data_IF_612549098509
#
_entry.id   IF_612549098509
#
_cell.length_a   1.000
_cell.length_b   1.000
_cell.length_c   1.000
_cell.angle_alpha   90.00
_cell.angle_beta   90.00
_cell.angle_gamma   90.00
#
_symmetry.space_group_name_H-M   'P 1'
#
loop_
_entity.id
_entity.type
_entity.pdbx_description
1 polymer ?
#
# COMPACT_ATOMS: atom_id res chain seq x y z
N UNK A 1 -42.52 16.82 62.15
CA UNK A 1 -41.89 16.21 63.08
C UNK A 1 -40.24 16.58 62.28
N UNK A 2 -38.99 17.16 62.91
CA UNK A 2 -38.01 17.81 62.12
C UNK A 2 -37.14 16.08 62.09
N UNK A 3 -36.39 16.37 61.14
CA UNK A 3 -34.90 15.76 61.26
C UNK A 3 -34.48 16.22 60.12
N UNK A 4 -33.33 17.38 59.70
CA UNK A 4 -31.80 17.41 60.03
C UNK A 4 -31.30 16.51 58.98
N UNK A 5 -30.49 17.73 58.68
CA UNK A 5 -29.46 17.23 57.46
C UNK A 5 -28.22 16.44 58.10
N UNK A 6 -27.88 15.37 57.73
CA UNK A 6 -25.83 15.25 57.68
C UNK A 6 -25.63 15.46 56.60
N UNK A 7 -24.11 16.43 56.59
CA UNK A 7 -23.21 16.32 55.40
C UNK A 7 -22.00 15.74 56.38
N UNK A 8 -21.71 14.11 55.41
CA UNK A 8 -20.10 14.00 55.51
C UNK A 8 -19.38 14.20 54.06
N UNK A 9 -18.88 15.12 54.07
CA UNK A 9 -17.26 15.46 53.17
C UNK A 9 -16.18 13.94 53.10
N UNK A 10 -16.35 13.85 52.27
CA UNK A 10 -15.67 12.81 51.41
C UNK A 10 -15.00 13.27 50.32
N UNK A 11 -13.73 13.80 49.98
CA UNK A 11 -13.27 13.68 48.78
C UNK A 11 -13.16 13.92 47.11
N UNK A 12 -13.21 14.78 47.12
CA UNK A 12 -13.07 15.48 45.40
C UNK A 12 -11.84 14.09 44.81
N UNK A 13 -12.28 13.38 43.85
CA UNK A 13 -11.49 12.55 43.18
C UNK A 13 -11.87 13.52 41.53
N UNK A 14 -10.88 14.36 41.02
CA UNK A 14 -10.80 14.31 39.54
C UNK A 14 -11.55 13.06 39.06
N UNK A 15 -12.53 12.94 38.40
CA UNK A 15 -12.62 11.67 37.25
C UNK A 15 -13.18 12.33 35.84
N UNK A 16 -12.30 12.65 35.12
CA UNK A 16 -12.00 12.83 34.02
C UNK A 16 -13.84 12.81 33.27
N UNK A 17 -14.25 14.47 33.22
CA UNK A 17 -15.05 14.76 32.22
C UNK A 17 -14.66 15.33 30.61
N UNK A 18 -14.59 14.06 30.21
CA UNK A 18 -14.60 13.96 28.47
C UNK A 18 -15.14 13.04 27.92
N UNK A 19 -16.02 12.22 28.81
CA UNK A 19 -17.14 11.06 27.97
C UNK A 19 -18.57 11.64 28.08
N UNK A 20 -19.52 12.73 28.12
CA UNK A 20 -20.33 12.69 28.25
C UNK A 20 -21.15 13.97 27.14
N UNK A 21 -19.99 14.37 26.22
CA UNK A 21 -20.49 15.57 25.22
C UNK A 21 -20.73 14.91 23.56
N UNK A 22 -21.68 13.62 23.50
CA UNK A 22 -21.27 13.12 22.47
C UNK A 22 -22.85 12.28 21.77
N UNK A 23 -23.68 12.53 22.82
CA UNK A 23 -25.28 12.07 22.79
C UNK A 23 -26.16 12.88 23.21
N UNK A 24 -26.71 13.69 22.52
CA UNK A 24 -28.26 14.62 22.78
C UNK A 24 -28.40 15.47 21.27
N UNK A 25 -28.57 14.07 20.58
CA UNK A 25 -29.39 15.09 19.47
C UNK A 25 -30.59 14.40 18.75
N UNK A 26 -31.38 13.99 19.35
CA UNK A 26 -32.47 13.07 18.92
C UNK A 26 -34.03 14.49 19.21
N UNK A 27 -34.58 15.30 18.11
CA UNK A 27 -35.89 15.89 18.07
C UNK A 27 -36.89 15.09 18.28
N UNK A 28 -37.52 14.64 19.16
CA UNK A 28 -38.88 13.95 18.89
C UNK A 28 -39.86 14.94 18.67
N UNK A 29 -40.37 15.11 17.35
CA UNK A 29 -41.55 15.59 16.88
C UNK A 29 -43.17 15.47 17.64
N UNK A 30 -43.52 15.66 18.79
CA UNK A 30 -44.98 15.40 19.34
C UNK A 30 -45.27 16.39 18.72
N UNK A 31 -46.56 16.38 18.18
CA UNK A 31 -47.57 17.43 17.64
C UNK A 31 -48.79 17.40 18.64
N UNK A 32 -48.37 18.68 19.72
CA UNK A 32 -49.12 18.74 20.79
C UNK A 32 -49.52 20.68 20.89
N UNK A 33 -50.65 21.40 20.25
CA UNK A 33 -50.99 22.27 20.56
C UNK A 33 -50.78 22.98 22.05
N UNK A 34 -50.21 23.71 22.29
CA UNK A 34 -50.20 24.38 23.78
C UNK A 34 -49.94 25.95 23.28
N UNK A 35 -50.85 27.21 24.32
CA UNK A 35 -51.08 28.31 23.32
C UNK A 35 -50.45 29.08 24.75
N UNK A 36 -49.46 30.16 24.65
CA UNK A 36 -47.95 31.39 25.08
C UNK A 36 -47.07 30.12 25.87
N UNK A 37 -46.03 30.83 24.97
CA UNK A 37 -45.19 32.00 25.78
C UNK A 37 -44.09 31.91 24.63
N UNK A 38 -43.51 33.35 24.54
CA UNK A 38 -42.12 33.28 24.89
C UNK A 38 -41.66 33.11 23.36
N UNK A 39 -41.27 33.91 22.47
CA UNK A 39 -40.29 33.80 20.95
C UNK A 39 -38.97 33.06 21.35
N UNK A 40 -38.68 31.55 21.04
CA UNK A 40 -37.46 31.18 21.24
C UNK A 40 -36.62 31.41 19.61
N UNK A 41 -35.17 32.31 19.44
CA UNK A 41 -34.64 32.32 18.54
C UNK A 41 -33.44 31.35 18.77
N UNK A 42 -33.57 30.55 17.99
CA UNK A 42 -32.69 29.42 17.51
C UNK A 42 -31.23 30.28 17.79
N UNK A 43 -30.50 29.91 18.41
CA UNK A 43 -29.31 30.34 18.17
C UNK A 43 -28.49 29.13 17.70
N UNK A 44 -27.91 29.56 16.42
CA UNK A 44 -27.44 28.67 15.27
C UNK A 44 -25.84 28.57 15.83
N UNK A 45 -25.44 27.72 17.07
CA UNK A 45 -23.99 27.66 17.05
C UNK A 45 -23.37 27.67 16.11
N UNK A 46 -22.52 28.17 15.35
CA UNK A 46 -20.91 27.94 14.33
C UNK A 46 -20.44 27.23 15.26
N UNK A 47 -20.14 25.94 14.45
CA UNK A 47 -18.85 25.36 15.37
C UNK A 47 -17.65 25.62 14.92
N UNK A 48 -17.48 26.92 14.10
CA UNK A 48 -16.31 27.28 13.95
C UNK A 48 -15.39 27.91 15.05
N UNK A 49 -16.00 28.20 16.05
CA UNK A 49 -15.78 28.75 17.33
C UNK A 49 -14.41 27.96 18.26
N UNK A 50 -14.87 26.58 18.34
CA UNK A 50 -14.25 25.67 18.93
C UNK A 50 -13.07 24.65 18.64
N UNK A 51 -12.68 25.00 17.63
CA UNK A 51 -11.34 24.64 16.61
C UNK A 51 -10.16 25.08 17.25
N UNK A 52 -10.33 25.83 17.68
CA UNK A 52 -8.82 27.29 18.03
C UNK A 52 -8.09 26.05 19.19
N UNK A 53 -7.25 24.84 18.82
CA UNK A 53 -6.38 24.75 20.04
C UNK A 53 -6.53 23.02 20.09
N UNK A 54 -6.92 22.67 18.80
CA UNK A 54 -6.94 20.85 19.18
C UNK A 54 -6.18 21.07 17.81
N UNK A 55 -5.15 20.60 17.42
CA UNK A 55 -4.51 20.06 16.18
C UNK A 55 -4.57 18.82 16.09
N UNK A 56 -5.04 18.94 15.35
CA UNK A 56 -5.96 16.98 14.57
C UNK A 56 -4.90 16.32 14.24
N UNK A 57 -5.41 15.08 15.48
CA UNK A 57 -4.48 14.07 15.04
C UNK A 57 -4.25 13.41 13.81
N UNK A 58 -2.95 13.73 13.36
CA UNK A 58 -2.40 12.65 11.70
C UNK A 58 -2.48 11.59 11.69
N UNK A 59 -2.67 11.10 10.87
CA UNK A 59 -2.83 9.16 11.13
C UNK A 59 -2.18 8.89 9.07
N UNK A 60 -1.05 8.18 9.62
CA UNK A 60 -0.49 7.50 7.95
C UNK A 60 0.45 6.94 8.34
N UNK A 61 1.37 6.44 7.23
CA UNK A 61 2.48 5.80 7.06
C UNK A 61 3.93 6.55 8.03
N UNK A 62 4.30 5.51 8.91
CA UNK A 62 5.07 6.32 10.02
C UNK A 62 6.42 5.51 9.75
N UNK A 63 6.27 4.65 8.84
CA UNK A 63 7.60 3.75 8.35
C UNK A 63 7.50 2.80 7.02
N UNK A 64 8.12 2.63 6.10
CA UNK A 64 7.77 1.74 5.24
C UNK A 64 8.98 1.30 4.64
N UNK A 65 9.48 0.24 3.57
CA UNK A 65 10.34 -0.55 3.41
C UNK A 65 10.02 -1.51 2.33
N UNK A 66 10.66 -1.70 1.31
CA UNK A 66 10.89 -2.67 0.35
C UNK A 66 11.74 -4.04 0.40
N UNK A 67 11.52 -5.27 -0.01
CA UNK A 67 12.09 -6.26 0.07
C UNK A 67 11.69 -6.82 -1.42
N UNK A 68 13.12 -7.38 -2.14
CA UNK A 68 13.30 -8.18 -3.51
C UNK A 68 13.64 -9.19 -3.33
N UNK A 69 13.99 -10.44 -4.20
CA UNK A 69 14.81 -11.32 -4.47
C UNK A 69 16.12 -11.34 -4.41
N UNK A 70 16.97 -12.13 -4.08
CA UNK A 70 18.63 -11.45 -4.42
C UNK A 70 19.16 -11.79 -5.84
N UNK A 71 18.26 -12.13 -6.59
CA UNK A 71 18.49 -12.07 -7.99
C UNK A 71 17.20 -11.18 -9.02
N UNK A 72 18.10 -11.41 -9.81
CA UNK A 72 17.41 -10.44 -11.40
C UNK A 72 18.34 -11.07 -12.28
N UNK A 73 17.39 -10.45 -13.31
CA UNK A 73 17.89 -10.61 -15.02
C UNK A 73 17.66 -9.25 -15.38
N UNK A 74 19.05 -9.15 -16.34
CA UNK A 74 19.08 -7.69 -17.57
C UNK A 74 17.92 -8.24 -18.36
N UNK A 75 17.00 -7.09 -18.91
CA UNK A 75 16.48 -6.72 -19.86
C UNK A 75 16.80 -7.08 -21.44
N UNK A 76 18.42 -6.31 -21.32
CA UNK A 76 18.88 -6.61 -22.87
C UNK A 76 18.82 -8.15 -23.10
N UNK A 77 19.50 -9.00 -22.08
CA UNK A 77 19.77 -10.23 -22.17
C UNK A 77 18.60 -11.42 -22.59
N UNK A 78 17.34 -10.90 -21.97
CA UNK A 78 16.37 -11.51 -22.27
C UNK A 78 15.52 -10.76 -23.45
N UNK A 79 15.50 -9.88 -24.67
CA UNK A 79 14.98 -9.40 -25.31
C UNK A 79 16.46 -10.20 -26.41
N UNK A 80 17.33 -10.23 -26.05
CA UNK A 80 18.38 -10.87 -26.84
C UNK A 80 17.64 -12.68 -27.23
N UNK A 81 17.38 -13.31 -26.00
CA UNK A 81 17.21 -14.51 -26.32
C UNK A 81 15.69 -14.40 -26.40
N UNK A 82 14.60 -13.92 -26.20
CA UNK A 82 13.16 -13.64 -27.05
C UNK A 82 12.93 -13.40 -28.55
N UNK A 83 14.49 -13.52 -29.19
CA UNK A 83 14.73 -12.55 -30.52
C UNK A 83 13.64 -11.06 -30.90
N UNK A 84 13.98 -9.93 -29.81
CA UNK A 84 13.31 -9.12 -30.23
C UNK A 84 14.07 -7.70 -29.71
N UNK A 85 14.16 -6.51 -30.07
CA UNK A 85 15.09 -5.63 -30.22
C UNK A 85 14.94 -4.86 -28.26
N UNK A 86 16.11 -5.17 -27.94
CA UNK A 86 16.16 -4.46 -26.56
C UNK A 86 15.84 -3.49 -26.13
N UNK A 87 15.38 -1.99 -27.26
CA UNK A 87 14.82 -1.00 -27.34
C UNK A 87 13.15 -1.60 -26.64
N UNK A 88 12.92 -2.38 -27.58
CA UNK A 88 11.05 -2.59 -26.62
C UNK A 88 10.78 -3.17 -25.22
N UNK A 89 12.24 -3.24 -25.03
CA UNK A 89 12.21 -3.52 -22.72
C UNK A 89 11.97 -2.35 -22.18
N UNK A 90 13.48 -1.84 -22.53
CA UNK A 90 13.82 -0.47 -22.07
C UNK A 90 13.20 1.06 -22.26
N UNK A 91 12.82 0.86 -23.62
CA UNK A 91 12.08 2.08 -24.14
C UNK A 91 10.58 2.15 -23.98
N UNK A 92 10.10 0.55 -24.72
CA UNK A 92 8.64 0.29 -25.09
C UNK A 92 7.67 0.39 -23.70
N UNK A 93 8.44 -0.44 -22.82
CA UNK A 93 7.52 -0.99 -21.61
C UNK A 93 8.22 -0.30 -20.33
N UNK A 94 9.76 -0.28 -20.35
CA UNK A 94 10.74 0.52 -19.86
C UNK A 94 10.79 -0.07 -18.42
N UNK A 95 11.28 -1.39 -18.42
CA UNK A 95 12.01 -1.93 -17.87
C UNK A 95 13.22 -2.41 -17.88
N UNK A 96 14.71 -2.44 -16.77
CA UNK A 96 15.82 -2.43 -17.25
C UNK A 96 16.36 -3.64 -16.49
N UNK A 97 15.79 -4.43 -15.22
CA UNK A 97 15.85 -5.39 -14.50
C UNK A 97 14.85 -6.24 -13.94
N UNK A 98 14.58 -7.24 -14.00
CA UNK A 98 13.69 -7.92 -13.70
C UNK A 98 13.87 -9.29 -12.45
N UNK A 99 13.38 -9.08 -11.15
CA UNK A 99 13.41 -9.72 -10.36
C UNK A 99 12.93 -11.06 -10.28
N UNK A 100 13.87 -11.70 -9.82
CA UNK A 100 13.18 -13.15 -10.24
C UNK A 100 13.82 -14.29 -9.23
N UNK A 101 12.86 -15.20 -8.35
CA UNK A 101 12.95 -15.86 -7.41
C UNK A 101 12.68 -17.29 -7.06
N UNK A 102 13.38 -18.16 -6.74
CA UNK A 102 13.79 -19.83 -6.32
C UNK A 102 12.41 -20.15 -5.59
N UNK A 103 12.41 -21.21 -6.10
CA UNK A 103 10.57 -21.99 -5.29
C UNK A 103 10.80 -21.79 -3.16
N UNK A 104 12.30 -22.17 -2.62
CA UNK A 104 12.58 -21.97 -1.42
C UNK A 104 12.05 -20.31 -0.70
N UNK A 105 11.40 -19.36 -2.08
CA UNK A 105 11.26 -17.41 -1.20
C UNK A 105 9.71 -17.66 -1.91
N UNK A 106 9.01 -17.90 -0.90
CA UNK A 106 7.30 -16.81 -0.97
C UNK A 106 7.17 -15.79 -0.67
N UNK A 107 6.07 -15.63 -0.79
CA UNK A 107 5.08 -14.22 -0.78
C UNK A 107 5.55 -13.89 1.18
N UNK A 108 5.35 -14.58 2.14
CA UNK A 108 6.23 -14.97 3.64
C UNK A 108 7.06 -14.63 3.63
N UNK A 109 8.42 -14.99 2.80
CA UNK A 109 9.72 -14.46 2.84
C UNK A 109 9.96 -13.19 2.76
N UNK A 110 9.09 -12.50 2.00
CA UNK A 110 9.32 -11.37 1.37
C UNK A 110 8.58 -10.33 2.29
N UNK A 111 7.49 -10.65 2.63
CA UNK A 111 6.74 -9.60 3.66
C UNK A 111 7.50 -9.65 4.74
N UNK A 112 7.88 -10.64 5.47
CA UNK A 112 8.66 -10.71 6.75
C UNK A 112 10.29 -10.31 6.47
N UNK A 113 10.92 -10.43 5.54
CA UNK A 113 12.16 -9.86 5.19
C UNK A 113 11.44 -8.27 5.05
N UNK A 114 10.91 -7.91 4.55
CA UNK A 114 10.35 -6.56 4.48
C UNK A 114 10.15 -5.65 6.14
N UNK A 115 8.94 -6.29 6.49
CA UNK A 115 8.70 -5.98 8.00
C UNK A 115 10.01 -6.00 9.17
N UNK A 116 10.53 -6.85 8.80
CA UNK A 116 12.06 -6.11 9.97
C UNK A 116 12.86 -5.31 9.69
N UNK A 117 12.44 -4.62 8.24
CA UNK A 117 13.78 -3.80 8.18
C UNK A 117 13.10 -2.71 9.00
N UNK A 118 11.61 -2.45 9.46
CA UNK A 118 10.90 -1.10 10.09
C UNK A 118 10.67 -1.62 11.48
N UNK A 119 10.33 -2.85 11.80
CA UNK A 119 10.01 -3.15 13.33
C UNK A 119 10.95 -3.74 14.41
N UNK A 120 10.37 -2.15 15.35
CA UNK A 120 11.36 -2.29 16.98
C UNK A 120 10.54 -3.20 17.73
N UNK A 121 11.03 -2.97 18.64
CA UNK A 121 10.14 -3.83 20.05
C UNK A 121 8.66 -3.15 20.19
N UNK A 122 8.96 -1.94 20.51
CA UNK A 122 7.64 -1.42 20.61
C UNK A 122 6.54 -1.23 19.63
N UNK A 123 6.60 -0.98 18.84
CA UNK A 123 6.06 -1.22 17.61
C UNK A 123 5.53 -2.88 17.71
N UNK A 124 5.93 -3.97 17.96
CA UNK A 124 5.47 -4.86 18.23
C UNK A 124 4.33 -5.43 18.99
N UNK A 125 4.73 -4.80 20.53
CA UNK A 125 4.33 -4.25 20.93
C UNK A 125 2.76 -3.65 20.99
N UNK A 126 2.76 -2.42 20.22
CA UNK A 126 1.64 -1.69 19.72
C UNK A 126 0.67 -2.09 18.76
N UNK A 127 1.03 -2.69 17.61
CA UNK A 127 0.25 -3.53 16.67
C UNK A 127 -0.64 -4.42 17.15
N UNK A 128 -1.70 -4.10 16.58
CA UNK A 128 -2.96 -5.09 17.00
C UNK A 128 -3.59 -5.62 15.81
N UNK A 129 -3.26 -5.13 14.74
CA UNK A 129 -3.40 -5.78 12.96
C UNK A 129 -2.29 -5.88 12.49
N UNK A 130 -2.29 -7.06 11.67
CA UNK A 130 -1.85 -7.34 10.61
C UNK A 130 -2.51 -7.44 9.07
N UNK A 131 -2.04 -6.81 8.05
CA UNK A 131 -2.89 -6.86 7.26
C UNK A 131 -1.51 -7.31 5.61
N UNK A 132 -2.19 -8.40 5.04
CA UNK A 132 -1.51 -8.57 3.83
C UNK A 132 -1.88 -8.66 2.62
N UNK A 133 -2.09 -7.59 1.53
CA UNK A 133 -2.65 -7.35 0.57
C UNK A 133 -1.86 -8.53 -0.44
N UNK A 134 -1.93 -9.49 -1.56
CA UNK A 134 -1.41 -9.97 -1.78
C UNK A 134 -2.77 -10.58 -3.14
N UNK A 135 -2.59 -11.21 -4.44
CA UNK A 135 -2.57 -11.84 -5.29
C UNK A 135 -2.18 -13.18 -5.83
N UNK A 136 -1.31 -13.63 -4.62
CA UNK A 136 -0.34 -14.60 -5.22
C UNK A 136 -0.10 -15.90 -3.69
N UNK A 137 -1.26 -15.51 -2.79
CA UNK A 137 -1.68 -16.63 -2.18
C UNK A 137 -1.34 -17.52 -2.21
N UNK A 138 -0.71 -18.61 -1.11
CA UNK A 138 -0.54 -19.57 -0.69
C UNK A 138 -0.86 -20.64 0.03
N UNK A 139 -2.06 -20.18 0.80
CA UNK A 139 -3.24 -21.18 1.21
C UNK A 139 -4.74 -20.21 0.32
N UNK A 140 -5.69 -21.24 0.35
CA UNK A 140 -7.35 -20.68 0.14
C UNK A 140 -7.87 -20.08 1.48
N UNK A 141 -7.61 -21.01 2.58
CA UNK A 141 -8.38 -20.58 3.66
C UNK A 141 -7.26 -19.55 4.99
N UNK A 142 -5.91 -20.13 5.26
CA UNK A 142 -5.01 -19.93 6.17
C UNK A 142 -4.30 -18.30 5.36
N UNK A 143 -4.69 -17.19 6.19
CA UNK A 143 -4.03 -15.94 5.62
C UNK A 143 -2.40 -16.16 6.07
N UNK A 144 -1.69 -15.73 4.81
CA UNK A 144 -0.29 -15.78 4.74
C UNK A 144 0.37 -14.20 6.23
N UNK A 145 -0.81 -13.36 6.70
CA UNK A 145 -0.92 -12.44 7.95
C UNK A 145 -0.54 -13.07 9.02
N UNK A 146 -1.31 -14.12 9.27
CA UNK A 146 -1.09 -15.03 10.60
C UNK A 146 0.21 -15.66 10.55
N UNK A 147 1.18 -16.33 9.95
CA UNK A 147 2.55 -16.72 9.73
C UNK A 147 3.23 -15.68 9.60
N UNK A 148 3.06 -13.82 9.25
CA UNK A 148 3.97 -13.28 9.28
C UNK A 148 4.14 -12.39 10.71
N UNK A 149 2.87 -12.35 11.35
CA UNK A 149 2.42 -12.07 13.15
C UNK A 149 3.29 -13.08 13.73
N UNK A 150 3.53 -14.33 13.99
CA UNK A 150 4.36 -15.13 14.39
C UNK A 150 5.78 -14.79 13.80
N UNK A 151 6.26 -14.85 12.43
CA UNK A 151 7.97 -14.66 12.27
C UNK A 151 8.33 -12.85 12.70
N UNK A 152 6.73 -12.16 13.07
CA UNK A 152 7.84 -10.66 13.66
C UNK A 152 7.84 -10.60 14.58
N UNK A 153 7.30 -12.05 15.69
CA UNK A 153 7.03 -11.98 17.29
C UNK A 153 6.27 -10.53 17.78
N UNK A 154 4.74 -9.99 16.91
CA UNK A 154 4.04 -9.32 17.26
C UNK A 154 3.36 -10.01 18.76
N UNK A 155 2.98 -8.81 19.53
CA UNK A 155 1.86 -9.67 20.47
C UNK A 155 0.66 -10.44 19.89
N UNK A 156 -0.05 -11.04 21.21
CA UNK A 156 -0.78 -11.98 20.74
C UNK A 156 -2.52 -11.60 20.35
N UNK A 157 -2.88 -10.26 21.13
CA UNK A 157 -3.95 -10.09 20.76
C UNK A 157 -4.33 -9.09 19.69
N UNK A 158 -4.10 -9.74 18.72
CA UNK A 158 -4.12 -8.90 17.22
C UNK A 158 -5.02 -9.57 16.21
N UNK A 159 -5.50 -8.73 15.43
CA UNK A 159 -6.04 -9.41 14.45
C UNK A 159 -5.16 -9.70 13.16
N UNK A 160 -5.12 -10.74 12.20
CA UNK A 160 -4.63 -11.44 11.30
C UNK A 160 -5.07 -11.57 10.00
N UNK A 161 -5.01 -11.02 9.00
CA UNK A 161 -6.23 -11.40 7.65
C UNK A 161 -5.34 -11.03 6.25
N UNK A 162 -5.99 -11.45 5.40
CA UNK A 162 -5.32 -11.02 3.75
C UNK A 162 -6.48 -10.32 2.83
N UNK A 163 -6.41 -9.40 2.85
CA UNK A 163 -6.96 -8.78 1.50
C UNK A 163 -6.50 -8.75 0.07
N UNK A 164 -7.52 -9.37 -0.63
CA UNK A 164 -7.47 -9.66 -1.90
C UNK A 164 -8.35 -9.28 -2.80
N UNK A 165 -7.73 -8.42 -3.78
CA UNK A 165 -8.60 -7.43 -4.85
C UNK A 165 -7.34 -6.82 -6.00
N UNK A 166 -6.71 -7.66 -6.51
CA UNK A 166 -5.61 -7.76 -7.36
C UNK A 166 -4.49 -6.99 -6.84
N UNK A 167 -4.25 -5.96 -7.44
CA UNK A 167 -3.17 -5.40 -7.34
C UNK A 167 -3.39 -4.36 -6.26
N UNK A 168 -4.94 -3.72 -5.54
CA UNK A 168 -5.30 -3.09 -5.06
C UNK A 168 -5.19 -3.47 -3.61
N UNK A 169 -5.09 -4.82 -3.21
CA UNK A 169 -5.55 -5.71 -2.33
C UNK A 169 -4.69 -4.47 -0.77
N UNK A 170 -3.43 -4.25 -1.18
CA UNK A 170 -2.61 -3.44 -0.14
C UNK A 170 -3.25 -1.62 0.01
N UNK A 171 -3.66 -1.52 -0.38
CA UNK A 171 -4.70 -0.23 -0.48
C UNK A 171 -5.43 -0.16 0.20
N UNK A 172 -6.69 -0.85 -0.08
CA UNK A 172 -7.27 -1.76 0.99
C UNK A 172 -6.84 -1.33 2.47
N UNK A 173 -6.06 -2.23 2.28
CA UNK A 173 -5.36 -2.81 3.88
C UNK A 173 -5.27 -0.84 4.57
N UNK A 174 -3.85 -0.55 4.04
CA UNK A 174 -3.88 1.15 4.29
C UNK A 174 -4.98 1.66 4.54
N UNK A 175 -6.13 1.79 3.90
CA UNK A 175 -7.12 3.01 4.58
C UNK A 175 -7.89 1.99 5.34
N UNK A 176 -8.33 0.88 5.62
CA UNK A 176 -8.65 0.40 6.72
C UNK A 176 -7.50 0.54 8.01
N UNK A 177 -6.45 0.11 7.85
CA UNK A 177 -5.66 0.57 9.07
C UNK A 177 -5.62 2.14 9.37
N UNK A 178 -6.27 3.08 8.25
CA UNK A 178 -5.69 4.48 8.83
C UNK A 178 -7.03 4.51 9.69
N UNK A 179 -8.46 3.97 9.13
CA UNK A 179 -9.35 4.34 9.86
C UNK A 179 -9.41 3.51 11.34
N UNK A 180 -8.78 2.71 11.72
CA UNK A 180 -8.12 1.65 12.85
C UNK A 180 -7.46 2.53 14.07
N UNK A 181 -6.38 3.32 13.37
CA UNK A 181 -5.90 4.10 14.33
C UNK A 181 -6.33 5.31 14.35
N UNK A 182 -7.36 6.16 14.07
CA UNK A 182 -7.42 6.88 14.40
C UNK A 182 -8.72 6.91 15.49
N UNK A 183 -9.40 5.89 15.24
CA UNK A 183 -10.10 5.50 16.48
C UNK A 183 -9.32 4.53 17.69
N UNK A 184 -8.22 4.14 17.53
CA UNK A 184 -6.90 3.91 18.25
C UNK A 184 -5.74 4.02 18.53
N UNK A 185 -5.57 5.97 18.67
CA UNK A 185 -4.41 6.26 18.23
C UNK A 185 -2.88 5.85 18.82
N UNK A 186 -3.28 4.73 20.21
CA UNK A 186 -2.30 4.40 21.11
C UNK A 186 -1.64 3.01 20.11
N UNK A 187 -2.49 2.66 19.00
CA UNK A 187 -2.26 1.30 18.47
C UNK A 187 -1.76 1.30 16.95
N UNK A 188 -0.98 0.47 16.36
CA UNK A 188 -0.60 0.66 15.17
C UNK A 188 -0.71 -0.72 14.50
N UNK A 189 -0.84 -0.22 13.02
CA UNK A 189 -0.94 -1.63 12.22
C UNK A 189 -0.52 -1.70 11.27
N UNK A 190 0.61 -2.93 10.98
CA UNK A 190 1.23 -3.84 9.79
C UNK A 190 0.16 -4.11 8.79
N UNK A 191 0.74 -3.25 7.55
CA UNK A 191 0.14 -3.59 6.48
C UNK A 191 1.37 -3.83 5.54
N UNK A 192 1.12 -5.02 4.69
CA UNK A 192 2.24 -5.34 3.83
C UNK A 192 1.23 -5.87 2.95
N UNK A 193 2.21 -5.40 1.16
CA UNK A 193 1.89 -6.12 0.12
C UNK A 193 2.98 -6.80 -0.65
N UNK A 194 2.68 -8.31 -0.91
CA UNK A 194 3.47 -8.83 -0.88
C UNK A 194 2.91 -9.99 -2.20
N UNK A 195 3.96 -10.23 -3.30
CA UNK A 195 3.64 -10.68 -4.32
C UNK A 195 4.88 -11.23 -5.62
N UNK A 196 4.09 -11.96 -6.33
CA UNK A 196 5.01 -12.84 -7.43
C UNK A 196 4.73 -12.69 -9.08
N UNK A 197 4.96 -12.11 -9.72
CA UNK A 197 4.41 -11.49 -10.97
C UNK A 197 4.88 -12.69 -11.74
N UNK A 198 4.34 -13.55 -12.34
CA UNK A 198 4.65 -14.40 -13.42
C UNK A 198 3.69 -14.86 -14.16
N UNK A 199 4.44 -14.99 -15.35
CA UNK A 199 3.25 -14.90 -16.51
C UNK A 199 3.50 -15.88 -17.47
N UNK A 200 4.62 -16.79 -17.40
CA UNK A 200 5.23 -17.81 -17.87
C UNK A 200 6.56 -17.27 -19.08
N UNK A 201 7.38 -18.27 -19.36
CA UNK A 201 8.19 -18.33 -20.22
C UNK A 201 7.78 -17.84 -21.63
N UNK A 202 8.36 -17.14 -21.90
CA UNK A 202 7.52 -16.44 -23.28
C UNK A 202 6.15 -16.71 -23.69
N UNK A 203 5.95 -15.75 -22.78
CA UNK A 203 4.26 -15.33 -22.64
C UNK A 203 4.71 -13.89 -22.91
N UNK A 204 3.21 -13.02 -23.19
CA UNK A 204 3.30 -11.92 -23.58
C UNK A 204 3.78 -10.52 -22.43
N UNK A 205 3.14 -10.83 -21.32
CA UNK A 205 3.50 -10.49 -20.21
C UNK A 205 5.01 -10.94 -19.10
N UNK A 206 5.70 -11.76 -19.62
CA UNK A 206 7.04 -12.43 -19.19
C UNK A 206 7.70 -11.07 -18.91
N UNK A 207 7.92 -10.00 -20.11
CA UNK A 207 8.61 -9.01 -19.42
C UNK A 207 8.52 -7.69 -18.51
N UNK A 208 7.47 -8.08 -17.89
CA UNK A 208 6.63 -6.86 -16.88
C UNK A 208 6.80 -7.90 -15.58
N UNK A 209 7.23 -9.17 -15.40
CA UNK A 209 7.13 -10.26 -14.00
C UNK A 209 8.15 -9.18 -13.27
N UNK A 210 8.03 -9.68 -11.68
CA UNK A 210 8.77 -9.14 -10.71
C UNK A 210 8.34 -9.55 -9.64
N UNK A 211 9.01 -9.78 -8.61
CA UNK A 211 8.65 -10.69 -6.84
C UNK A 211 8.98 -9.58 -6.00
N UNK A 212 8.57 -9.37 -4.75
CA UNK A 212 8.92 -9.31 -3.71
C UNK A 212 7.53 -8.79 -3.13
N UNK A 213 8.23 -7.54 -1.87
CA UNK A 213 6.95 -6.80 -0.93
C UNK A 213 7.23 -5.51 -0.59
N UNK A 214 6.54 -4.55 0.15
CA UNK A 214 6.39 -3.44 0.75
C UNK A 214 5.85 -3.67 2.07
N UNK A 215 6.66 -2.89 3.22
CA UNK A 215 5.87 -3.57 4.42
C UNK A 215 5.59 -1.58 4.94
N UNK A 216 4.21 -1.68 5.54
CA UNK A 216 4.02 -0.26 5.63
C UNK A 216 3.66 0.01 7.41
N UNK A 217 4.06 0.51 8.36
CA UNK A 217 3.36 0.72 9.53
C UNK A 217 2.59 1.84 9.47
N UNK A 218 2.02 1.90 9.76
CA UNK A 218 0.42 2.71 10.03
C UNK A 218 0.59 2.98 11.66
N UNK A 219 0.44 4.29 12.11
CA UNK A 219 0.53 5.01 13.25
C UNK A 219 -0.66 6.64 12.94
N UNK A 220 -0.65 6.88 14.27
CA UNK A 220 -1.11 8.31 14.61
C UNK A 220 0.02 9.05 15.23
N UNK A 221 0.23 10.38 14.38
CA UNK A 221 1.42 11.35 14.58
C UNK A 221 2.99 10.38 13.79
N UNK A 222 2.45 10.25 11.92
CA UNK A 222 3.40 9.61 11.20
C UNK A 222 4.43 10.59 10.85
N UNK A 223 5.69 10.07 10.79
CA UNK A 223 7.04 10.72 10.76
C UNK A 223 7.01 10.57 9.22
N UNK A 224 6.20 9.92 8.51
CA UNK A 224 6.48 9.90 6.96
C UNK A 224 5.22 10.47 6.20
N UNK A 225 3.94 10.19 6.05
CA UNK A 225 3.46 9.91 5.27
C UNK A 225 2.13 10.69 6.24
N UNK A 226 1.63 11.72 5.76
CA UNK A 226 0.06 12.02 6.63
C UNK A 226 -1.01 12.42 5.27
N UNK A 227 -1.99 10.79 5.63
CA UNK A 227 -3.06 10.76 4.62
C UNK A 227 -4.06 11.44 5.09
N UNK A 228 -4.90 11.87 3.92
CA UNK A 228 -6.17 13.01 3.52
C UNK A 228 -7.33 12.19 4.38
N UNK A 229 -8.41 12.80 3.85
CA UNK A 229 -9.74 12.07 4.36
C UNK A 229 -10.22 12.78 2.68
N UNK A 230 -9.76 12.67 1.78
CA UNK A 230 -10.25 13.00 0.17
C UNK A 230 -10.35 11.87 -0.63
N UNK A 231 -10.15 10.28 0.15
CA UNK A 231 -10.88 9.34 -0.93
C UNK A 231 -11.76 9.25 -2.22
N UNK A 232 -11.46 8.90 -3.11
CA UNK A 232 -12.15 8.71 -4.42
C UNK A 232 -11.65 7.61 -4.76
N UNK A 233 -13.26 6.44 -4.44
CA UNK A 233 -12.78 5.08 -5.19
C UNK A 233 -13.88 4.96 -5.99
N UNK A 234 -13.82 3.92 -7.06
CA UNK A 234 -14.26 3.16 -8.06
C UNK A 234 -14.26 2.20 -8.13
N UNK A 235 -15.57 0.91 -8.61
CA UNK A 235 -15.31 -0.29 -8.83
C UNK A 235 -16.31 -0.44 -9.96
N UNK A 236 -15.94 -1.30 -10.96
CA UNK A 236 -16.36 -1.71 -12.05
C UNK A 236 -15.84 -2.96 -13.05
N UNK A 237 -17.05 -3.95 -13.13
CA UNK A 237 -17.10 -4.84 -13.47
C UNK A 237 -16.28 -5.48 -14.56
N UNK A 238 -14.38 -5.75 -14.68
CA UNK A 238 -14.19 -5.50 -16.20
C UNK A 238 -13.27 -7.10 -15.96
N UNK A 239 -13.48 -7.49 -17.05
CA UNK A 239 -12.27 -9.41 -17.31
C UNK A 239 -11.06 -8.68 -17.78
N UNK A 240 -10.02 -7.56 -17.19
CA UNK A 240 -8.97 -7.00 -18.16
C UNK A 240 -7.98 -7.98 -17.56
N UNK A 241 -7.53 -8.31 -16.51
CA UNK A 241 -6.77 -9.44 -15.97
C UNK A 241 -7.58 -10.32 -14.67
N UNK A 242 -7.73 -11.53 -14.40
CA UNK A 242 -7.32 -12.33 -13.39
C UNK A 242 -7.39 -13.89 -13.92
N UNK A 243 -7.05 -14.23 -12.11
CA UNK A 243 -6.62 -15.73 -12.21
C UNK A 243 -7.70 -16.64 -11.35
N UNK A 244 -8.46 -17.90 -12.72
CA UNK A 244 -8.83 -18.65 -12.13
C UNK A 244 -8.26 -19.49 -10.92
N UNK A 245 -9.00 -19.98 -9.98
CA UNK A 245 -8.71 -21.33 -9.44
C UNK A 245 -8.06 -21.90 -10.17
N UNK A 246 -6.75 -22.69 -9.39
CA UNK A 246 -5.92 -23.56 -10.26
C UNK A 246 -5.06 -23.36 -11.51
N UNK A 247 -5.38 -21.92 -11.77
CA UNK A 247 -4.43 -21.24 -12.96
C UNK A 247 -3.51 -20.96 -12.51
N UNK A 248 -1.68 -21.51 -12.84
CA UNK A 248 -0.95 -20.72 -12.06
C UNK A 248 -0.07 -19.43 -12.82
N UNK A 249 -0.93 -19.32 -14.04
CA UNK A 249 -0.49 -17.44 -14.74
C UNK A 249 -1.83 -16.95 -14.83
N UNK A 250 -1.88 -15.76 -15.29
CA UNK A 250 -2.98 -14.81 -15.12
C UNK A 250 -3.71 -15.05 -16.83
N UNK A 251 -4.66 -15.44 -16.82
CA UNK A 251 -5.83 -14.58 -18.03
C UNK A 251 -5.78 -13.11 -18.48
N UNK A 252 -5.17 -13.01 -19.42
CA UNK A 252 -4.68 -11.50 -19.66
C UNK A 252 -5.53 -10.61 -20.83
N UNK A 253 -6.42 -9.62 -20.98
CA UNK A 253 -6.63 -8.90 -22.00
C UNK A 253 -5.90 -7.45 -22.25
N UNK A 254 -4.83 -7.82 -22.85
CA UNK A 254 -3.75 -6.36 -22.86
C UNK A 254 -3.98 -5.36 -23.29
N UNK A 255 -4.97 -5.31 -24.60
CA UNK A 255 -5.32 -3.82 -25.16
C UNK A 255 -6.60 -3.60 -24.06
N UNK A 256 -7.52 -4.43 -23.71
CA UNK A 256 -8.33 -3.78 -22.42
C UNK A 256 -8.06 -3.48 -21.29
N UNK A 257 -7.29 -4.04 -20.67
CA UNK A 257 -6.03 -3.83 -19.54
C UNK A 257 -5.51 -2.33 -19.36
N UNK A 258 -4.61 -2.17 -21.16
CA UNK A 258 -4.39 -0.86 -20.97
C UNK A 258 -5.38 0.05 -20.78
N UNK A 259 -6.72 0.18 -21.42
CA UNK A 259 -7.59 0.87 -21.79
C UNK A 259 -8.20 1.45 -20.52
N UNK A 260 -8.24 0.36 -19.47
CA UNK A 260 -9.16 0.46 -18.56
C UNK A 260 -8.51 0.92 -17.52
N UNK A 261 -7.11 0.64 -17.21
CA UNK A 261 -6.43 1.46 -16.19
C UNK A 261 -6.82 2.78 -16.52
N UNK A 262 -5.88 2.87 -17.66
CA UNK A 262 -5.91 5.00 -18.08
C UNK A 262 -7.40 5.73 -17.83
N UNK A 263 -8.79 4.73 -18.43
CA UNK A 263 -9.96 5.25 -18.05
C UNK A 263 -10.36 5.71 -16.65
N UNK A 264 -9.72 3.98 -15.42
CA UNK A 264 -10.06 4.31 -13.77
C UNK A 264 -9.06 5.87 -13.86
N UNK A 265 -8.07 5.86 -13.70
CA UNK A 265 -6.96 7.13 -13.47
C UNK A 265 -7.60 8.44 -13.83
N UNK A 266 -8.26 8.27 -15.12
CA UNK A 266 -9.00 9.39 -15.31
C UNK A 266 -10.57 9.43 -14.67
N UNK A 267 -11.41 8.63 -14.78
CA UNK A 267 -12.43 8.61 -13.65
C UNK A 267 -12.04 9.33 -12.39
N UNK A 268 -11.38 8.17 -11.05
CA UNK A 268 -11.27 8.61 -10.01
C UNK A 268 -10.33 9.86 -9.99
N UNK A 269 -9.47 10.65 -10.74
CA UNK A 269 -8.85 11.53 -10.75
C UNK A 269 -10.17 13.07 -10.91
N UNK A 270 -10.92 13.07 -12.06
CA UNK A 270 -12.09 13.74 -12.08
C UNK A 270 -13.06 14.00 -10.97
N UNK A 271 -13.68 12.68 -10.82
CA UNK A 271 -14.43 12.83 -9.74
C UNK A 271 -13.52 13.49 -8.31
N UNK A 272 -12.17 13.14 -8.21
CA UNK A 272 -11.50 13.88 -7.12
C UNK A 272 -11.32 15.08 -7.12
N UNK A 273 -10.95 15.63 -8.29
CA UNK A 273 -10.68 17.06 -8.38
C UNK A 273 -12.39 17.72 -8.22
N UNK A 274 -13.43 17.26 -9.10
CA UNK A 274 -14.61 17.65 -8.75
C UNK A 274 -15.20 17.76 -7.35
N UNK A 275 -15.02 16.94 -6.15
CA UNK A 275 -15.18 16.77 -4.60
C UNK A 275 -14.42 17.71 -4.36
N UNK A 276 -12.73 18.14 -4.73
CA UNK A 276 -11.51 18.68 -3.74
C UNK A 276 -12.07 19.86 -4.00
N UNK A 277 -12.01 20.35 -5.69
CA UNK A 277 -11.46 21.09 -5.66
C UNK A 277 -9.79 21.51 -6.63
N UNK A 278 -9.38 20.56 -6.51
CA UNK A 278 -7.96 20.37 -6.32
C UNK A 278 -7.45 20.03 -7.90
N UNK A 279 -6.56 20.53 -8.22
CA UNK A 279 -5.95 20.10 -9.86
C UNK A 279 -4.77 19.71 -9.57
N UNK A 280 -3.95 19.58 -10.95
CA UNK A 280 -2.34 19.02 -11.12
C UNK A 280 -1.64 20.20 -10.37
N UNK A 281 -1.47 21.53 -10.39
CA UNK A 281 -0.72 22.03 -9.77
C UNK A 281 -1.10 22.25 -8.46
N UNK A 282 -2.33 21.63 -7.71
CA UNK A 282 -2.03 21.36 -6.07
C UNK A 282 -1.38 20.28 -5.47
N UNK A 283 -0.82 19.58 -6.07
CA UNK A 283 0.11 18.03 -6.22
C UNK A 283 1.24 18.70 -6.45
N UNK A 284 2.73 18.47 -5.05
CA UNK A 284 4.03 18.38 -5.75
C UNK A 284 4.19 17.36 -6.25
N UNK A 285 4.07 16.14 -6.48
CA UNK A 285 4.29 14.80 -7.16
C UNK A 285 3.01 14.04 -7.39
N UNK A 286 3.03 13.02 -8.35
CA UNK A 286 1.92 11.85 -8.04
C UNK A 286 2.76 10.30 -8.49
N UNK A 287 2.49 10.06 -7.62
CA UNK A 287 2.86 8.45 -7.28
C UNK A 287 1.41 7.12 -8.18
N UNK A 288 1.70 6.09 -8.77
CA UNK A 288 1.13 5.52 -9.38
C UNK A 288 1.20 3.92 -8.89
N UNK A 289 0.31 3.40 -9.03
CA UNK A 289 0.45 1.41 -9.43
C UNK A 289 1.13 1.70 -10.84
N UNK A 290 1.81 0.48 -10.91
CA UNK A 290 2.38 0.60 -12.64
C UNK A 290 2.53 -1.26 -12.66
N UNK A 291 2.08 -1.16 -13.50
CA UNK A 291 2.04 -2.86 -14.50
C UNK A 291 3.78 -2.91 -15.27
N UNK A 292 3.78 -1.33 -15.44
CA UNK A 292 5.02 -1.25 -16.07
C UNK A 292 5.26 0.30 -16.47
N UNK A 293 6.98 0.72 -16.12
CA UNK A 293 6.62 1.80 -16.28
C UNK A 293 6.33 3.01 -17.35
N UNK A 294 6.22 2.55 -18.85
CA UNK A 294 5.40 2.97 -19.82
C UNK A 294 3.95 3.13 -19.70
N UNK A 295 3.35 2.30 -18.99
CA UNK A 295 1.40 2.34 -18.90
C UNK A 295 1.21 3.61 -17.52
N UNK A 296 1.92 3.58 -16.37
CA UNK A 296 1.81 4.86 -15.65
C UNK A 296 2.20 6.33 -16.45
N UNK A 297 2.89 6.07 -16.86
CA UNK A 297 3.47 7.29 -18.40
C UNK A 297 2.53 7.59 -19.18
N UNK A 298 1.91 6.47 -19.77
CA UNK A 298 0.53 6.95 -20.69
C UNK A 298 -0.72 7.23 -20.10
N UNK A 299 -1.03 6.64 -18.96
CA UNK A 299 -2.39 7.33 -18.21
C UNK A 299 -1.91 8.56 -17.57
N UNK A 300 -0.93 9.02 -16.96
CA UNK A 300 -0.52 10.47 -16.90
C UNK A 300 0.04 11.11 -17.98
N UNK A 301 -0.03 11.09 -18.91
CA UNK A 301 0.26 11.66 -20.27
C UNK A 301 -1.39 12.33 -21.00
N UNK A 302 -2.03 11.10 -21.23
CA UNK A 302 -3.35 11.40 -21.40
C UNK A 302 -4.31 12.19 -20.12
N UNK A 303 -3.56 12.43 -19.07
CA UNK A 303 -4.59 13.59 -17.45
C UNK A 303 -4.03 14.59 -18.27
N UNK A 304 -2.69 14.93 -18.17
CA UNK A 304 -2.35 16.16 -18.09
C UNK A 304 -2.05 17.00 -19.34
N UNK A 305 -2.36 16.57 -20.73
CA UNK A 305 -2.89 17.24 -22.14
C UNK A 305 -2.99 18.66 -22.44
N UNK A 306 -3.67 19.11 -21.07
CA UNK A 306 -4.77 20.22 -20.71
C UNK A 306 -4.07 21.04 -20.04
N UNK A 307 -2.93 20.69 -19.58
CA UNK A 307 -1.78 21.76 -18.84
C UNK A 307 -1.12 22.81 -19.13
N UNK A 308 -0.31 23.34 -18.55
CA UNK A 308 0.49 24.26 -19.24
C UNK A 308 1.87 23.33 -18.86
N UNK A 309 2.76 23.57 -20.23
CA UNK A 309 4.05 22.82 -20.75
C UNK A 309 5.01 22.76 -19.26
N UNK A 310 5.00 24.05 -18.72
CA UNK A 310 5.61 23.81 -17.19
C UNK A 310 4.93 23.04 -16.26
N UNK A 311 3.86 22.78 -15.99
CA UNK A 311 3.69 21.64 -14.93
C UNK A 311 3.16 20.53 -15.34
N UNK A 312 3.60 20.51 -16.76
CA UNK A 312 3.81 19.17 -17.57
C UNK A 312 5.63 18.54 -17.07
N UNK A 313 5.84 19.36 -17.23
CA UNK A 313 7.37 19.25 -17.31
C UNK A 313 7.77 18.41 -15.84
N UNK A 314 7.38 19.75 -14.94
CA UNK A 314 7.59 19.13 -13.19
C UNK A 314 6.56 18.19 -13.19
N UNK A 315 5.52 17.46 -13.51
CA UNK A 315 4.86 16.34 -12.86
C UNK A 315 5.32 15.19 -13.83
N UNK A 316 5.97 15.13 -14.99
CA UNK A 316 6.48 14.33 -15.87
C UNK A 316 7.88 13.89 -15.31
N UNK A 317 8.78 14.85 -14.58
CA UNK A 317 10.13 14.83 -14.02
C UNK A 317 10.21 14.00 -12.83
N UNK A 318 8.31 14.13 -11.81
CA UNK A 318 8.60 13.67 -10.64
C UNK A 318 8.17 11.60 -11.09
N UNK A 319 7.18 11.83 -12.02
CA UNK A 319 7.20 10.88 -12.19
C UNK A 319 8.17 9.56 -12.61
N UNK A 320 9.37 10.37 -12.99
CA UNK A 320 10.64 9.60 -13.32
C UNK A 320 11.28 9.02 -12.49
N UNK A 321 11.59 9.78 -11.03
CA UNK A 321 12.15 10.06 -9.96
C UNK A 321 11.25 9.01 -9.06
N UNK A 322 9.44 8.71 -9.18
CA UNK A 322 9.09 7.71 -8.81
C UNK A 322 8.96 6.21 -9.68
N UNK A 323 9.52 6.00 -10.74
CA UNK A 323 10.01 4.45 -11.17
C UNK A 323 11.07 4.48 -11.17
N UNK A 324 12.20 4.96 -10.56
CA UNK A 324 13.68 4.09 -10.74
C UNK A 324 13.89 3.06 -10.05
N UNK A 325 13.28 2.43 -8.74
CA UNK A 325 13.21 1.58 -8.30
C UNK A 325 12.54 0.34 -8.91
N UNK A 326 11.05 1.00 -9.91
CA UNK A 326 10.67 -0.23 -10.41
C UNK A 326 11.21 -0.55 -11.54
N UNK A 327 12.12 -0.11 -12.38
CA UNK A 327 12.54 0.08 -13.29
C UNK A 327 13.59 -1.31 -13.46
N UNK A 328 14.18 -1.51 -11.83
CA UNK A 328 15.61 -2.57 -11.34
C UNK A 328 14.77 -3.61 -10.99
N UNK A 329 12.96 -3.84 -11.25
CA UNK A 329 12.13 -4.84 -9.76
C UNK A 329 11.42 -5.39 -11.00
N UNK A 330 10.56 -4.94 -11.82
CA UNK A 330 9.25 -5.05 -12.45
C UNK A 330 8.00 -4.73 -11.78
N UNK A 331 6.89 -5.53 -12.00
CA UNK A 331 5.94 -5.41 -11.17
C UNK A 331 5.51 -6.17 -9.85
N UNK A 332 5.37 -5.30 -8.73
CA UNK A 332 5.23 -6.19 -7.75
C UNK A 332 3.78 -6.25 -7.27
N UNK A 333 2.86 -6.33 -7.91
CA UNK A 333 1.48 -6.24 -8.31
C UNK A 333 0.81 -4.77 -7.27
N UNK A 334 0.37 -5.69 -5.64
CA UNK A 334 0.13 -4.70 -4.25
C UNK A 334 1.10 -4.03 -4.47
N UNK A 335 2.44 -4.13 -4.23
CA UNK A 335 3.62 -3.18 -4.26
C UNK A 335 4.20 -2.39 -5.01
N UNK A 336 3.32 -2.59 -6.13
CA UNK A 336 3.79 -1.61 -7.40
C UNK A 336 3.87 -0.15 -6.86
N UNK A 337 2.44 0.20 -6.37
CA UNK A 337 2.59 1.68 -6.00
C UNK A 337 3.03 2.13 -4.93
N UNK A 338 3.63 1.26 -3.74
CA UNK A 338 4.31 1.44 -2.91
C UNK A 338 5.26 1.72 -2.94
N UNK A 339 6.20 0.72 -3.75
CA UNK A 339 7.59 0.98 -4.53
C UNK A 339 8.08 2.17 -5.23
N UNK A 340 6.76 2.44 -5.74
CA UNK A 340 6.66 4.29 -6.41
C UNK A 340 7.18 5.35 -5.41
N UNK A 341 6.06 4.77 -4.53
CA UNK A 341 6.22 5.70 -3.51
C UNK A 341 7.90 5.88 -2.62
N UNK A 342 7.99 4.73 -2.50
CA UNK A 342 9.34 5.19 -1.82
C UNK A 342 10.54 5.44 -2.59
N UNK A 343 10.59 5.22 -3.96
CA UNK A 343 11.30 5.35 -5.30
C UNK A 343 11.24 7.14 -5.14
N UNK A 344 10.26 7.76 -4.94
CA UNK A 344 9.67 9.06 -5.32
C UNK A 344 10.70 9.40 -4.02
N UNK A 345 10.25 8.83 -2.71
CA UNK A 345 10.43 9.68 -1.80
C UNK A 345 11.97 9.81 -1.73
N UNK A 346 13.28 9.09 -1.74
CA UNK A 346 14.10 8.51 -1.92
C UNK A 346 15.35 9.59 -2.89
N UNK A 347 13.97 9.04 -4.20
CA UNK A 347 15.66 10.19 -5.37
C UNK A 347 15.20 11.29 -5.68
N UNK A 348 13.50 11.70 -5.47
CA UNK A 348 13.65 13.26 -5.32
C UNK A 348 13.95 14.14 -4.52
N UNK A 349 14.88 14.99 -5.01
CA UNK A 349 15.60 15.88 -4.25
C UNK A 349 14.93 16.79 -3.48
N UNK A 350 13.86 17.46 -4.15
CA UNK A 350 13.33 19.10 -4.06
C UNK A 350 12.23 18.98 -3.60
N UNK A 351 11.66 17.75 -3.08
CA UNK A 351 10.54 17.63 -1.91
C UNK A 351 10.66 18.06 -1.15
N UNK A 352 9.47 18.38 0.12
CA UNK A 352 10.13 19.30 1.21
C UNK A 352 9.00 18.35 1.64
N UNK A 353 8.66 18.94 3.14
CA UNK A 353 7.64 18.76 4.00
C UNK A 353 6.10 19.68 4.11
N UNK A 354 5.25 19.34 3.98
CA UNK A 354 4.25 20.06 3.51
C UNK A 354 3.74 19.81 2.16
N UNK A 355 4.80 19.56 1.32
CA UNK A 355 4.36 18.56 0.18
C UNK A 355 2.82 17.98 -0.22
N UNK A 356 2.31 18.29 -0.86
CA UNK A 356 1.24 17.15 -1.18
C UNK A 356 1.28 15.99 -2.51
N UNK A 357 1.26 14.69 -2.31
CA UNK A 357 1.26 13.61 -3.04
C UNK A 357 -0.32 12.60 -3.38
N UNK A 358 -0.33 13.06 -4.75
CA UNK A 358 -1.43 12.31 -5.28
C UNK A 358 -1.20 10.69 -4.84
N UNK A 359 -1.55 9.84 -4.65
CA UNK A 359 -1.54 8.49 -5.01
C UNK A 359 -2.56 7.55 -5.78
N UNK A 360 -2.50 6.79 -6.69
CA UNK A 360 -3.26 6.29 -8.06
C UNK A 360 -2.92 4.92 -7.34
N UNK A 361 -4.29 3.96 -7.02
CA UNK A 361 -3.92 2.74 -7.12
C UNK A 361 -5.17 2.01 -7.46
N UNK A 362 -4.74 0.86 -8.20
CA UNK A 362 -5.45 0.20 -9.38
C UNK A 362 -5.28 -1.43 -9.30
N UNK A 363 -6.26 -2.04 -9.22
CA UNK A 363 -6.28 -3.65 -9.35
C UNK A 363 -7.16 -4.10 -10.31
N UNK A 364 -6.56 -4.66 -11.31
CA UNK A 364 -7.40 -5.54 -12.48
C UNK A 364 -8.96 -6.00 -12.03
N UNK A 365 -9.96 -6.59 -12.57
CA UNK A 365 -11.15 -7.05 -12.15
C UNK A 365 -12.56 -5.71 -12.07
N UNK A 366 -12.20 -4.30 -12.07
CA UNK A 366 -11.55 -3.53 -11.74
C UNK A 366 -11.65 -2.66 -10.72
N UNK A 367 -10.83 -2.41 -9.42
CA UNK A 367 -10.72 -1.48 -8.64
C UNK A 367 -10.28 -0.27 -8.63
N UNK A 368 -10.30 0.78 -8.53
CA UNK A 368 -9.48 1.77 -8.18
C UNK A 368 -9.58 2.85 -7.23
N UNK A 369 -9.12 3.71 -6.68
CA UNK A 369 -8.82 4.75 -5.73
C UNK A 369 -7.51 5.80 -6.07
N UNK A 370 -8.16 7.19 -5.86
CA UNK A 370 -7.06 8.38 -5.76
C UNK A 370 -7.51 8.82 -4.33
N UNK A 371 -6.07 8.90 -4.05
CA UNK A 371 -6.00 9.65 -2.84
C UNK A 371 -4.65 10.63 -2.15
N UNK A 372 -4.72 11.26 -1.29
CA UNK A 372 -3.88 11.97 -0.58
C UNK A 372 -2.99 11.89 0.20
N UNK A 373 -1.33 12.22 0.31
CA UNK A 373 -0.58 11.92 1.17
C UNK A 373 0.28 13.57 1.03
N UNK A 374 0.16 14.23 3.01
CA UNK A 374 1.34 15.17 3.04
C UNK A 374 2.50 14.48 3.34
N UNK A 375 3.69 15.65 2.65
CA UNK A 375 4.83 14.85 3.60
C UNK A 375 5.47 15.59 4.85
N UNK A 376 5.43 14.47 6.09
CA UNK A 376 6.16 14.93 7.49
C UNK A 376 7.00 15.80 7.78
N UNK A 377 6.98 17.11 8.59
CA UNK A 377 8.26 17.35 8.84
C UNK A 377 9.28 16.17 9.22
N UNK A 378 10.62 16.36 8.53
CA UNK A 378 11.75 15.45 8.81
C UNK A 378 11.10 13.75 8.28
N UNK A 379 10.51 13.85 7.41
CA UNK A 379 10.46 12.58 6.93
C UNK A 379 12.09 11.56 6.23
N UNK A 380 12.70 12.64 5.69
CA UNK A 380 14.02 12.30 5.27
C UNK A 380 15.13 11.91 5.91
N UNK A 381 14.54 11.59 7.78
CA UNK A 381 15.00 10.80 8.34
C UNK A 381 14.67 9.50 9.00
N UNK A 382 13.82 9.24 8.12
CA UNK A 382 12.84 7.84 8.77
C UNK A 382 12.83 7.02 7.30
N UNK A 383 13.86 7.41 5.95
CA UNK A 383 13.61 6.60 5.04
C UNK A 383 14.80 5.81 5.29
N UNK A 384 15.33 4.42 4.23
CA UNK A 384 16.04 3.43 4.00
C UNK A 384 16.74 3.47 2.94
N UNK A 385 17.20 4.74 2.58
CA UNK A 385 17.96 5.05 1.18
C UNK A 385 19.15 4.11 0.32
N UNK A 386 19.97 3.52 1.30
CA UNK A 386 20.90 3.28 1.99
C UNK A 386 20.84 1.95 1.51
N UNK A 387 20.21 0.91 2.62
CA UNK A 387 19.67 -0.26 2.90
C UNK A 387 18.92 -0.64 1.34
N UNK A 388 18.14 0.04 1.25
CA UNK A 388 17.31 0.09 -0.61
C UNK A 388 18.18 -0.14 -1.53
N UNK A 389 19.36 0.61 -1.10
CA UNK A 389 20.25 0.33 -2.55
C UNK A 389 20.97 -1.00 -2.64
N UNK A 390 21.27 -0.78 -1.46
CA UNK A 390 22.57 -2.04 -1.13
C UNK A 390 21.41 -3.06 -1.39
N UNK A 391 20.42 -3.62 -0.89
CA UNK A 391 19.30 -4.70 -1.94
C UNK A 391 19.46 -4.75 -3.46
N UNK A 392 19.46 -3.25 -3.81
CA UNK A 392 19.26 -3.82 -5.70
C UNK A 392 20.29 -4.21 -5.58
N UNK A 393 21.45 -3.57 -5.35
CA UNK A 393 22.92 -3.61 -6.25
C UNK A 393 23.79 -4.41 -5.56
N UNK A 394 23.26 -5.41 -4.81
CA UNK A 394 23.88 -6.68 -4.07
C UNK A 394 23.45 -7.81 -4.68
N UNK A 395 22.30 -7.58 -5.43
CA UNK A 395 21.46 -8.76 -6.30
C UNK A 395 22.46 -9.32 -7.05
N UNK A 396 22.54 -10.83 -6.96
CA UNK A 396 23.10 -11.69 -8.38
C UNK A 396 22.20 -11.07 -9.63
N UNK A 397 23.18 -11.65 -11.14
CA UNK A 397 22.51 -11.36 -12.15
C UNK A 397 22.10 -12.67 -12.47
N UNK A 398 21.67 -13.64 -13.09
CA UNK A 398 21.73 -14.94 -13.50
C UNK A 398 21.72 -14.70 -14.92
N UNK A 399 21.99 -15.49 -15.69
CA UNK A 399 21.59 -16.07 -17.25
C UNK A 399 20.40 -16.46 -17.35
N UNK A 400 19.71 -16.00 -18.83
CA UNK A 400 18.95 -16.61 -19.35
C UNK A 400 18.33 -18.69 -19.37
N UNK A 401 19.49 -18.82 -19.10
CA UNK A 401 19.64 -20.17 -19.12
C UNK A 401 19.29 -20.35 -17.18
N UNK A 402 20.10 -19.90 -16.36
CA UNK A 402 19.63 -20.00 -15.26
C UNK A 402 18.05 -19.66 -14.59
N UNK A 403 17.78 -18.31 -15.42
CA UNK A 403 16.40 -17.87 -14.79
C UNK A 403 15.18 -18.61 -15.04
N UNK A 404 15.64 -19.35 -16.60
CA UNK A 404 14.73 -20.52 -16.99
C UNK A 404 14.68 -21.34 -16.20
N UNK A 405 15.61 -22.18 -15.81
CA UNK A 405 15.72 -23.23 -14.74
C UNK A 405 14.62 -22.59 -13.53
N UNK A 406 15.32 -21.61 -12.79
CA UNK A 406 14.69 -21.01 -11.41
C UNK A 406 13.40 -21.35 -11.78
N UNK A 407 12.74 -20.35 -12.70
CA UNK A 407 11.29 -20.19 -12.86
C UNK A 407 10.33 -21.56 -13.57
N UNK A 408 10.53 -22.47 -14.11
CA UNK A 408 10.80 -23.56 -14.66
C UNK A 408 10.01 -24.39 -12.90
N UNK A 409 11.17 -24.68 -12.19
CA UNK A 409 11.07 -25.37 -11.07
C UNK A 409 9.61 -24.88 -10.04
N UNK A 410 9.11 -25.57 -9.95
CA UNK A 410 7.85 -25.54 -9.18
C UNK A 410 7.82 -26.34 -8.17
N UNK A 411 7.45 -25.85 -6.78
CA UNK A 411 6.85 -26.19 -5.24
C UNK A 411 6.22 -27.36 -5.33
N UNK A 412 5.88 -28.52 -4.98
CA UNK A 412 5.23 -29.54 -5.32
C UNK A 412 5.00 -29.48 -3.47
N UNK A 413 3.83 -28.98 -2.88
CA UNK A 413 3.87 -29.13 -1.48
C UNK A 413 3.38 -30.48 -1.12
N UNK A 414 2.64 -31.16 -2.21
CA UNK A 414 2.15 -32.53 -1.20
C UNK A 414 3.26 -33.53 -0.78
N UNK A 415 4.75 -33.39 -1.11
CA UNK A 415 5.87 -33.58 -1.26
C UNK A 415 6.46 -33.57 0.24
N UNK A 416 6.77 -34.05 1.18
CA UNK A 416 7.33 -33.79 2.65
C UNK A 416 9.06 -33.58 2.13
N UNK A 417 9.85 -32.13 2.18
CA UNK A 417 11.02 -31.67 1.40
C UNK A 417 11.79 -30.95 2.13
N UNK A 418 13.22 -30.67 2.10
CA UNK A 418 13.76 -29.87 2.85
C UNK A 418 14.46 -29.06 1.68
N UNK A 419 14.52 -27.52 1.90
CA UNK A 419 14.95 -26.49 1.04
C UNK A 419 16.21 -26.28 1.34
N UNK A 420 17.52 -25.75 1.17
CA UNK A 420 18.46 -24.84 1.28
C UNK A 420 18.22 -23.49 0.43
N UNK A 421 18.71 -22.95 1.55
CA UNK A 421 18.62 -21.36 0.99
C UNK A 421 19.25 -20.24 1.98
N UNK A 422 20.12 -19.90 1.54
CA UNK A 422 20.61 -18.99 3.37
C UNK A 422 20.25 -17.38 3.84
N UNK A 423 18.72 -17.03 2.79
CA UNK A 423 18.44 -16.10 2.68
C UNK A 423 17.57 -16.31 3.94
N UNK A 424 17.53 -15.48 5.27
CA UNK A 424 16.39 -15.34 6.40
C UNK A 424 14.86 -15.63 6.04
N UNK A 425 14.40 -16.22 6.41
CA UNK A 425 13.06 -16.41 6.14
C UNK A 425 12.43 -16.92 4.85
N UNK A 426 13.52 -18.04 3.93
CA UNK A 426 12.85 -18.70 2.90
C UNK A 426 12.74 -19.94 3.60
N UNK A 427 11.94 -20.67 3.12
CA UNK A 427 11.35 -21.71 2.87
C UNK A 427 12.22 -22.37 3.65
N UNK A 428 12.47 -23.58 4.29
CA UNK A 428 13.63 -24.86 5.18
C UNK A 428 12.64 -25.96 4.74
N UNK A 429 11.56 -25.96 4.89
CA UNK A 429 11.25 -27.34 4.69
C UNK A 429 9.76 -27.46 4.65
N UNK A 430 9.03 -28.30 3.84
CA UNK A 430 7.72 -28.88 3.94
C UNK A 430 7.20 -29.99 4.41
N UNK A 431 6.77 -29.93 5.72
CA UNK A 431 5.90 -31.49 6.16
C UNK A 431 4.46 -31.50 6.29
N UNK A 432 3.79 -32.19 5.51
CA UNK A 432 2.69 -32.68 5.36
C UNK A 432 1.96 -31.15 5.26
N UNK A 433 2.09 -30.80 3.75
CA UNK A 433 1.80 -29.18 3.40
C UNK A 433 2.20 -28.29 4.22
N UNK A 434 2.74 -28.50 5.37
CA UNK A 434 2.74 -27.16 6.17
C UNK A 434 4.20 -26.41 5.76
N UNK A 435 4.35 -25.38 5.44
CA UNK A 435 5.69 -24.94 5.10
C UNK A 435 6.61 -24.44 6.77
N UNK A 436 7.64 -24.93 6.88
CA UNK A 436 8.86 -24.53 7.95
C UNK A 436 9.44 -23.06 7.52
N UNK A 437 9.75 -22.09 7.83
CA UNK A 437 10.57 -20.68 7.46
C UNK A 437 12.02 -20.94 8.27
N UNK A 438 13.08 -20.49 8.00
CA UNK A 438 14.74 -20.22 8.25
C UNK A 438 14.43 -18.91 8.93
N UNK A 439 14.64 -19.00 10.76
CA UNK A 439 14.43 -17.86 11.43
C UNK A 439 15.78 -17.29 12.29
#
# INVERSE_FOLDING_TARGET
MKYIIKSQNHKCQLLNVNRLIRYFLIIYEVNTKIPHFGSFRAILYNESIYRKGVKEMTIGIDKISFFVPPYYIDMTALAEARNVDPGKFHIGIGQDQMAVNPISQDIVTFAANAAEAILTKEDKEAIDMVIVGTESSIDESKAAAVVLHRLMGIQPFARSFEIKEACYGATAGLQLAKNHVALHPDKKVLVVAADIAKYGLNSGGEPTQGAGAVAMLVASEPRILALKEDNVMLTQDIYDFWRPTGHPYPMVDGPLSNETYIQSFAQVWDEHKKRTGLDFVDYDALAFHIPYTKMGKKALLAKISDQTEAEQERILARYEESIIYSRRVGNLYTGSLYLGLISLLENATTLTAGNQIGLFSYGSGAVAEFFTGELVAGYQNHLQKETHLALLDNRTELSIAEYEAMFAETLDTDIDQTLEDELKYSISAINNTVRSYRN
#
